data_IF_650756177511
#
_entry.id   IF_650756177511
#
_cell.length_a   1.000
_cell.length_b   1.000
_cell.length_c   1.000
_cell.angle_alpha   90.00
_cell.angle_beta   90.00
_cell.angle_gamma   90.00
#
_symmetry.space_group_name_H-M   'P 1'
#
loop_
_entity.id
_entity.type
_entity.pdbx_description
1 polymer ?
#
# COMPACT_ATOMS: atom_id res chain seq x y z
N UNK A 1 13.69 -5.82 11.40
CA UNK A 1 13.70 -5.09 12.78
C UNK A 1 14.03 -3.78 12.45
N UNK A 2 14.99 -2.75 11.63
CA UNK A 2 14.90 -1.58 11.95
C UNK A 2 14.35 -1.03 10.38
N UNK A 3 14.33 -1.68 9.53
CA UNK A 3 13.22 -0.99 8.32
C UNK A 3 11.54 -1.08 9.01
N UNK A 4 11.11 -2.24 10.03
CA UNK A 4 10.50 -2.19 10.41
C UNK A 4 9.60 -1.23 11.31
N UNK A 5 10.77 -0.82 12.21
CA UNK A 5 11.11 0.49 13.13
C UNK A 5 10.77 1.88 12.35
N UNK A 6 11.11 1.73 11.30
CA UNK A 6 11.41 3.07 10.30
C UNK A 6 9.74 3.15 9.63
N UNK A 7 8.84 1.63 8.89
CA UNK A 7 8.07 2.03 8.90
C UNK A 7 6.72 2.24 9.80
N UNK A 8 7.11 1.78 10.71
CA UNK A 8 6.25 2.01 11.96
C UNK A 8 6.42 3.51 12.23
N UNK A 9 7.44 4.32 11.96
CA UNK A 9 7.29 5.63 12.79
C UNK A 9 6.72 6.42 11.65
N UNK A 10 6.32 6.23 10.15
CA UNK A 10 5.94 6.18 8.97
C UNK A 10 4.41 6.12 9.16
N UNK A 11 3.80 4.72 9.30
CA UNK A 11 2.45 4.82 9.66
C UNK A 11 2.48 5.42 11.00
N UNK A 12 2.75 5.66 11.95
CA UNK A 12 2.09 6.47 12.93
C UNK A 12 1.94 7.47 13.02
N UNK A 13 3.09 8.31 11.87
CA UNK A 13 2.89 9.56 11.45
C UNK A 13 1.53 10.13 11.18
N UNK A 14 0.87 9.41 10.24
CA UNK A 14 -0.33 9.47 9.48
C UNK A 14 -1.86 8.45 10.48
N UNK A 15 -1.26 8.49 11.96
CA UNK A 15 -2.42 7.97 12.59
C UNK A 15 -2.95 6.56 12.09
N UNK A 16 -1.76 5.88 11.79
CA UNK A 16 -2.19 4.72 11.63
C UNK A 16 -1.70 3.97 13.23
N UNK A 17 -3.00 2.95 13.58
CA UNK A 17 -2.75 2.24 15.18
C UNK A 17 -1.43 0.92 14.66
N UNK A 18 -0.33 1.19 15.44
CA UNK A 18 0.77 0.22 15.17
C UNK A 18 0.88 0.66 16.96
N UNK A 19 1.16 -0.96 17.66
CA UNK A 19 1.67 -1.13 19.09
C UNK A 19 3.19 -0.02 18.43
N UNK A 20 3.09 0.85 19.73
CA UNK A 20 3.74 1.60 20.18
C UNK A 20 5.28 0.77 20.18
N UNK A 21 6.41 1.36 19.69
CA UNK A 21 7.90 1.04 19.70
C UNK A 21 8.90 1.70 20.12
N UNK A 22 9.84 1.07 20.65
CA UNK A 22 10.84 1.70 21.35
C UNK A 22 12.20 1.49 20.50
N UNK A 23 13.28 1.72 20.08
CA UNK A 23 14.50 1.32 19.66
C UNK A 23 15.39 1.14 21.31
N UNK A 24 16.33 0.54 21.43
CA UNK A 24 17.13 -0.19 22.03
C UNK A 24 19.10 -0.41 21.62
N UNK A 25 19.68 1.28 21.91
CA UNK A 25 21.15 0.59 21.10
C UNK A 25 22.22 -0.16 22.51
N UNK A 26 22.58 -1.00 22.26
CA UNK A 26 23.42 -1.50 23.50
C UNK A 26 22.71 -1.56 25.11
N UNK A 27 21.24 -2.15 25.04
CA UNK A 27 20.13 -1.48 26.52
C UNK A 27 19.81 -0.42 26.62
N UNK A 28 20.18 0.64 26.08
CA UNK A 28 19.56 1.96 26.22
C UNK A 28 18.64 2.71 25.18
N UNK A 29 17.48 2.96 25.57
CA UNK A 29 16.56 3.71 24.68
C UNK A 29 17.66 5.22 24.26
N UNK A 30 17.35 4.78 23.04
CA UNK A 30 17.32 5.71 21.58
C UNK A 30 17.15 6.06 20.54
N UNK A 31 17.32 6.77 20.01
CA UNK A 31 16.98 7.73 18.71
C UNK A 31 17.23 6.87 17.59
N UNK A 32 16.24 6.96 16.02
CA UNK A 32 16.84 6.53 14.91
C UNK A 32 19.05 6.65 14.63
N UNK A 33 18.63 8.40 14.91
CA UNK A 33 19.76 8.89 14.23
C UNK A 33 20.88 8.21 14.94
N UNK A 34 20.74 8.11 16.28
CA UNK A 34 21.67 7.60 17.49
C UNK A 34 22.01 5.87 16.93
N UNK A 35 20.90 5.57 16.43
CA UNK A 35 20.83 3.83 16.40
C UNK A 35 22.19 3.78 14.87
N UNK A 36 22.06 4.70 13.92
CA UNK A 36 22.74 4.73 12.57
C UNK A 36 23.57 5.35 12.87
N UNK A 37 24.15 5.98 13.10
CA UNK A 37 25.43 6.73 13.56
C UNK A 37 26.25 5.32 14.42
N UNK A 38 26.02 4.63 15.56
CA UNK A 38 26.28 3.74 15.99
C UNK A 38 26.75 1.94 14.64
N UNK A 39 25.48 1.80 14.09
CA UNK A 39 25.80 0.80 13.18
C UNK A 39 26.80 1.33 11.68
N UNK A 40 27.06 2.30 11.26
CA UNK A 40 28.17 3.02 10.56
C UNK A 40 29.72 3.04 11.41
N UNK A 41 29.71 2.94 12.74
CA UNK A 41 31.00 3.38 13.23
C UNK A 41 31.58 1.89 13.96
N UNK A 42 30.48 1.03 14.28
CA UNK A 42 30.81 -0.42 15.25
C UNK A 42 29.87 -1.52 14.78
N UNK A 43 30.50 -2.28 14.52
CA UNK A 43 29.45 -3.46 13.81
C UNK A 43 29.11 -4.48 15.22
N UNK A 44 29.82 -4.31 16.03
CA UNK A 44 29.42 -4.72 17.44
C UNK A 44 28.36 -4.16 18.08
N UNK A 45 27.84 -3.29 17.60
CA UNK A 45 26.48 -2.54 18.24
C UNK A 45 25.31 -3.17 18.01
N UNK A 46 24.64 -3.50 19.11
CA UNK A 46 23.42 -4.52 19.36
C UNK A 46 22.34 -3.24 19.29
N UNK A 47 21.58 -3.53 18.56
CA UNK A 47 20.08 -3.10 18.52
C UNK A 47 18.70 -3.90 18.59
N UNK A 48 17.95 -3.36 19.50
CA UNK A 48 16.62 -4.15 20.20
C UNK A 48 15.65 -3.44 19.58
N UNK A 49 14.72 -4.03 19.06
CA UNK A 49 13.48 -2.43 18.94
C UNK A 49 12.41 -4.11 19.95
N UNK A 50 11.80 -3.33 20.77
CA UNK A 50 10.14 -3.65 21.07
C UNK A 50 8.94 -3.13 21.06
N UNK A 51 8.34 -4.06 21.01
CA UNK A 51 6.92 -3.44 20.51
C UNK A 51 6.10 -3.33 21.85
N UNK A 52 4.85 -2.60 21.82
CA UNK A 52 3.82 -2.50 23.06
C UNK A 52 3.18 -3.82 22.73
N UNK A 53 2.81 -4.38 23.92
CA UNK A 53 2.13 -5.60 23.79
C UNK A 53 0.39 -5.17 24.09
N UNK A 54 -0.19 -5.66 22.87
CA UNK A 54 -1.56 -5.17 22.60
C UNK A 54 -2.49 -6.05 23.84
N UNK A 55 -3.13 -6.11 25.26
CA UNK A 55 -3.57 -6.83 25.93
C UNK A 55 -5.04 -7.64 25.32
N UNK A 56 -5.51 -8.64 25.04
CA UNK A 56 -6.94 -9.19 24.67
C UNK A 56 -7.13 -8.93 23.43
N UNK A 57 -6.17 -8.67 22.62
CA UNK A 57 -6.29 -8.35 21.03
C UNK A 57 -6.85 -9.66 20.26
N UNK A 58 -7.37 -9.76 19.62
CA UNK A 58 -7.30 -10.80 18.51
C UNK A 58 -6.89 -10.25 17.35
N UNK A 59 -5.86 -12.20 16.37
CA UNK A 59 -5.73 -11.69 15.36
C UNK A 59 -7.14 -11.18 14.03
N UNK A 60 -7.03 -10.80 13.10
CA UNK A 60 -7.97 -10.72 12.20
C UNK A 60 -8.57 -12.17 11.81
N UNK A 61 -7.80 -13.07 11.50
CA UNK A 61 -8.34 -14.45 11.59
C UNK A 61 -9.36 -14.69 12.82
N UNK A 62 -8.66 -14.44 14.04
CA UNK A 62 -9.64 -14.96 14.50
C UNK A 62 -10.80 -14.60 15.01
N UNK A 63 -10.82 -12.47 14.53
CA UNK A 63 -12.08 -11.96 15.06
C UNK A 63 -13.17 -12.31 13.80
N UNK A 64 -12.76 -12.56 12.32
CA UNK A 64 -13.59 -12.79 11.72
C UNK A 64 -14.38 -13.53 11.36
N UNK A 65 -13.56 -14.78 12.28
CA UNK A 65 -14.39 -15.98 12.68
C UNK A 65 -15.82 -15.98 14.05
N UNK A 66 -15.27 -14.87 14.75
CA UNK A 66 -16.17 -14.93 16.01
C UNK A 66 -17.29 -13.67 15.78
N UNK A 67 -16.56 -12.79 14.65
CA UNK A 67 -17.90 -11.73 14.69
C UNK A 67 -18.82 -11.72 13.38
N UNK A 68 -19.73 -10.88 13.79
CA UNK A 68 -20.64 -10.23 12.64
C UNK A 68 -20.00 -9.74 11.67
N UNK A 69 -20.41 -9.74 10.36
CA UNK A 69 -20.14 -9.35 8.96
C UNK A 69 -19.88 -7.71 8.94
N UNK A 70 -21.05 -7.22 9.90
CA UNK A 70 -21.13 -5.26 9.86
C UNK A 70 -19.73 -5.20 10.75
N UNK A 71 -19.27 -5.64 12.56
CA UNK A 71 -18.34 -5.64 13.01
C UNK A 71 -17.38 -5.72 12.21
N UNK A 72 -16.65 -7.05 11.29
CA UNK A 72 -15.76 -7.04 10.27
C UNK A 72 -15.73 -5.90 9.17
N UNK A 73 -16.98 -5.63 8.77
CA UNK A 73 -16.71 -3.80 7.83
C UNK A 73 -16.36 -2.82 8.64
N UNK A 74 -16.35 -2.67 9.66
CA UNK A 74 -16.22 -1.73 10.79
C UNK A 74 -14.63 -1.60 10.72
N UNK A 75 -14.01 -3.18 10.92
CA UNK A 75 -12.15 -3.04 10.91
C UNK A 75 -11.90 -3.01 9.77
N UNK A 76 -12.46 -3.34 8.93
CA UNK A 76 -12.17 -3.12 7.17
C UNK A 76 -11.93 -1.69 7.31
N UNK A 77 -13.25 -0.72 7.11
CA UNK A 77 -13.11 0.15 6.87
C UNK A 77 -11.86 1.51 7.59
N UNK A 78 -11.88 0.61 9.07
CA UNK A 78 -10.77 1.50 9.68
C UNK A 78 -9.24 1.09 8.87
N UNK A 79 -9.08 -0.07 8.67
CA UNK A 79 -7.39 -0.24 7.90
C UNK A 79 -8.10 -0.11 6.92
N UNK A 80 -8.42 0.05 5.72
CA UNK A 80 -8.73 1.19 4.43
C UNK A 80 -8.38 2.30 4.22
N UNK A 81 -8.44 3.11 5.55
CA UNK A 81 -8.21 4.88 5.68
C UNK A 81 -6.31 5.06 5.59
N UNK A 82 -5.86 3.55 5.90
CA UNK A 82 -4.22 4.34 4.95
C UNK A 82 -3.32 2.86 3.60
N UNK A 83 -4.48 2.51 3.35
CA UNK A 83 -4.45 2.13 2.23
C UNK A 83 -3.57 2.19 1.39
N UNK A 84 -3.45 3.66 0.99
CA UNK A 84 -2.43 4.05 -0.33
C UNK A 84 -0.71 4.60 0.51
N UNK A 85 -0.99 4.40 2.11
CA UNK A 85 0.44 4.03 2.81
C UNK A 85 1.33 2.75 2.40
N UNK A 86 -0.05 1.65 2.69
CA UNK A 86 0.30 0.22 2.66
C UNK A 86 1.01 -0.06 1.09
N UNK A 87 0.35 0.50 -0.41
CA UNK A 87 0.47 0.52 -1.67
C UNK A 87 1.74 1.14 -1.59
N UNK A 88 1.90 2.65 -1.46
CA UNK A 88 2.96 3.36 -1.38
C UNK A 88 4.52 2.66 -0.98
N UNK A 89 4.43 1.81 0.29
CA UNK A 89 5.51 0.50 1.09
C UNK A 89 5.21 -0.30 0.13
N UNK A 90 4.64 -0.59 -0.51
CA UNK A 90 4.89 -2.10 -1.41
C UNK A 90 4.42 -2.79 -0.26
N UNK A 91 3.84 -2.47 0.97
CA UNK A 91 3.23 -3.88 2.24
C UNK A 91 2.77 -5.16 1.75
N UNK A 92 3.71 -6.12 1.20
CA UNK A 92 2.70 -7.23 0.42
C UNK A 92 2.20 -8.27 1.69
N UNK A 93 2.78 -7.91 2.85
CA UNK A 93 2.72 -8.63 4.11
C UNK A 93 1.37 -7.69 5.10
N UNK A 94 1.20 -6.81 4.76
CA UNK A 94 0.38 -6.04 5.74
C UNK A 94 -1.04 -6.93 6.42
N UNK A 95 -1.61 -8.35 6.08
CA UNK A 95 -2.57 -8.59 6.09
C UNK A 95 -1.62 -10.03 7.17
N UNK A 96 -0.79 -10.33 6.51
CA UNK A 96 0.08 -11.63 6.84
C UNK A 96 -0.73 -12.68 5.95
N UNK A 97 0.58 -13.82 6.08
CA UNK A 97 -0.13 -14.82 5.07
C UNK A 97 -1.34 -16.11 6.08
N UNK A 98 -1.13 -15.80 7.34
CA UNK A 98 -2.16 -16.70 7.98
C UNK A 98 -3.42 -15.14 8.67
N UNK A 99 -3.48 -14.11 8.13
CA UNK A 99 -4.66 -13.13 8.44
C UNK A 99 -3.84 -12.77 9.85
N UNK A 100 -2.63 -12.74 10.34
CA UNK A 100 -2.43 -12.71 11.57
C UNK A 100 -1.76 -11.51 12.03
N UNK A 101 -1.00 -10.15 10.85
CA UNK A 101 -0.75 -9.73 11.14
C UNK A 101 -1.46 -8.10 11.59
N UNK A 102 -2.79 -8.42 11.57
CA UNK A 102 -3.95 -6.94 12.11
C UNK A 102 -4.34 -7.52 13.37
N UNK A 103 -4.25 -6.75 14.46
CA UNK A 103 -4.41 -7.00 15.64
C UNK A 103 -5.51 -6.53 16.43
N UNK A 104 -6.54 -6.81 16.59
CA UNK A 104 -8.17 -6.03 16.93
C UNK A 104 -8.61 -5.96 18.64
N UNK A 105 -7.99 -4.71 19.10
CA UNK A 105 -8.51 -4.63 20.44
C UNK A 105 -10.17 -4.33 20.59
N UNK A 106 -11.11 -4.89 21.40
CA UNK A 106 -12.36 -4.36 21.90
C UNK A 106 -12.40 -4.26 22.75
N UNK A 107 -12.88 -2.72 22.75
CA UNK A 107 -13.64 -2.28 24.33
C UNK A 107 -14.77 -2.55 24.61
N UNK A 108 -14.61 -2.87 26.29
CA UNK A 108 -15.67 -3.43 27.07
C UNK A 108 -16.37 -2.11 27.27
N UNK A 109 -17.70 -2.20 26.47
CA UNK A 109 -19.10 -1.60 26.54
C UNK A 109 -20.02 -1.92 26.28
N UNK A 110 -21.48 -1.03 26.22
CA UNK A 110 -22.40 -1.24 25.59
C UNK A 110 -22.25 -1.26 24.06
N UNK A 111 -21.70 -0.70 23.40
CA UNK A 111 -21.25 -0.15 21.99
C UNK A 111 -20.09 -1.01 22.16
N UNK A 112 -19.13 -2.18 21.09
CA UNK A 112 -18.16 -2.53 21.58
C UNK A 112 -17.21 -1.73 20.58
N UNK A 113 -16.24 -1.09 21.12
CA UNK A 113 -15.74 -0.27 19.97
C UNK A 113 -14.17 -1.10 19.48
N UNK A 114 -13.56 -1.67 18.19
CA UNK A 114 -12.67 -1.84 17.74
C UNK A 114 -11.67 -0.72 17.44
N UNK A 115 -10.35 -1.63 17.51
CA UNK A 115 -9.35 -0.47 17.50
C UNK A 115 -8.25 -1.21 16.57
N UNK A 116 -7.89 -1.45 15.53
CA UNK A 116 -7.23 -2.20 14.39
C UNK A 116 -5.55 -2.08 14.36
N UNK A 117 -4.80 -2.88 14.54
CA UNK A 117 -3.27 -2.41 15.24
C UNK A 117 -2.36 -3.24 13.88
N UNK A 118 -1.95 -2.43 12.90
CA UNK A 118 -1.27 -3.25 11.89
C UNK A 118 0.15 -3.50 12.69
N UNK A 119 0.84 -4.94 12.58
CA UNK A 119 1.82 -5.64 13.09
C UNK A 119 2.77 -6.13 11.86
N UNK A 120 4.29 -5.98 12.05
CA UNK A 120 5.00 -7.25 11.41
C UNK A 120 5.20 -6.41 9.71
N UNK A 121 5.35 -5.25 10.21
CA UNK A 121 6.00 -4.23 8.87
C UNK A 121 7.14 -4.11 8.44
N UNK A 122 7.38 -5.22 8.74
CA UNK A 122 9.03 -5.81 8.29
C UNK A 122 9.21 -5.85 6.84
N UNK A 123 8.11 -6.27 6.00
CA UNK A 123 7.98 -6.50 4.36
C UNK A 123 8.13 -5.39 3.81
N UNK A 124 7.62 -4.25 4.22
CA UNK A 124 7.59 -2.69 3.42
C UNK A 124 8.87 -2.13 2.64
N UNK A 125 8.90 -1.59 2.13
CA UNK A 125 9.63 -1.17 1.29
C UNK A 125 10.50 -1.81 0.54
N UNK A 126 11.99 -1.39 0.33
CA UNK A 126 13.15 -2.63 -0.16
C UNK A 126 13.36 -4.03 0.41
N UNK A 127 12.21 -4.71 1.54
CA UNK A 127 12.27 -5.73 2.05
C UNK A 127 11.27 -6.56 2.19
N UNK A 128 10.87 -7.90 1.80
CA UNK A 128 9.80 -9.11 2.11
C UNK A 128 9.74 -9.42 3.40
N UNK A 129 8.88 -10.03 3.45
CA UNK A 129 8.31 -10.31 5.11
C UNK A 129 9.34 -11.32 5.54
N UNK A 130 10.49 -12.12 5.12
CA UNK A 130 11.33 -13.01 5.27
C UNK A 130 12.37 -12.12 6.17
N UNK A 131 12.75 -10.77 5.49
CA UNK A 131 13.72 -10.30 5.60
C UNK A 131 14.58 -9.97 4.82
N UNK A 132 14.39 -10.92 3.55
CA UNK A 132 15.30 -10.51 2.52
C UNK A 132 15.03 -9.19 1.69
N UNK A 133 15.89 -8.54 0.36
CA UNK A 133 15.62 -7.60 -0.06
C UNK A 133 14.38 -8.00 -1.35
N UNK A 134 13.82 -7.57 -1.82
CA UNK A 134 12.70 -7.48 -3.02
C UNK A 134 13.74 -7.83 -4.27
N UNK A 135 12.97 -8.76 -4.86
CA UNK A 135 14.01 -8.85 -6.09
C UNK A 135 13.84 -7.67 -7.04
N UNK A 136 14.55 -7.50 -8.20
CA UNK A 136 14.28 -6.93 -9.15
C UNK A 136 12.55 -6.84 -10.03
N UNK A 137 12.31 -5.57 -9.79
CA UNK A 137 11.31 -5.23 -10.26
C UNK A 137 9.89 -5.22 -9.32
N UNK A 138 10.52 -5.44 -8.23
CA UNK A 138 8.83 -5.49 -6.93
C UNK A 138 9.24 -4.50 -6.28
N UNK A 139 10.17 -4.00 -6.19
CA UNK A 139 10.13 -2.01 -5.59
C UNK A 139 11.17 -1.05 -6.51
N UNK A 140 9.74 -0.46 -6.95
CA UNK A 140 10.14 0.07 -8.32
C UNK A 140 9.19 1.27 -8.37
N UNK A 141 9.22 1.94 -9.06
CA UNK A 141 8.23 3.24 -9.35
C UNK A 141 6.67 3.06 -9.36
N UNK A 142 6.53 1.65 -10.23
CA UNK A 142 5.01 1.61 -10.15
C UNK A 142 4.76 0.87 -9.06
N UNK A 143 3.31 1.68 -8.75
CA UNK A 143 2.34 1.74 -7.58
C UNK A 143 1.65 0.22 -7.93
N UNK A 144 1.46 -0.95 -8.45
CA UNK A 144 1.30 -2.13 -8.65
C UNK A 144 -0.16 -2.21 -7.63
N UNK A 145 0.30 -2.08 -6.32
CA UNK A 145 -0.65 -2.51 -5.37
C UNK A 145 -2.21 -1.75 -5.35
N UNK A 146 -1.91 -0.54 -5.67
CA UNK A 146 -3.48 -0.13 -5.72
C UNK A 146 -4.11 -1.01 -6.14
N UNK A 147 -3.98 -1.68 -7.30
CA UNK A 147 -4.96 -2.59 -8.06
C UNK A 147 -4.50 -4.40 -7.30
N UNK A 148 -3.68 -4.40 -7.24
CA UNK A 148 -3.76 -6.20 -6.48
C UNK A 148 -3.84 -6.18 -5.06
N UNK A 149 -3.81 -5.28 -4.25
CA UNK A 149 -4.09 -5.75 -2.43
C UNK A 149 -5.67 -5.47 -3.28
N UNK A 150 -6.54 -5.08 -3.94
CA UNK A 150 -7.85 -5.32 -3.79
C UNK A 150 -8.69 -6.46 -4.87
N UNK A 151 -7.36 -7.29 -5.52
CA UNK A 151 -7.70 -8.19 -6.12
C UNK A 151 -7.94 -9.62 -5.60
N UNK A 152 -8.71 -10.61 -4.59
CA UNK A 152 -8.69 -11.55 -4.67
C UNK A 152 -8.24 -12.88 -5.02
N UNK A 153 -7.77 -12.47 -6.66
CA UNK A 153 -7.36 -13.40 -7.70
C UNK A 153 -5.99 -13.57 -7.38
N UNK A 154 -5.44 -12.25 -6.57
CA UNK A 154 -3.71 -12.51 -6.33
C UNK A 154 -3.55 -12.51 -5.52
N UNK A 155 -3.95 -11.72 -4.51
CA UNK A 155 -4.14 -12.31 -2.99
C UNK A 155 -5.22 -12.23 -2.54
N UNK A 156 -5.94 -13.35 -1.96
CA UNK A 156 -6.81 -13.78 -0.77
C UNK A 156 -7.33 -12.43 0.07
N UNK A 157 -5.91 -12.38 1.02
CA UNK A 157 -5.67 -11.65 1.88
C UNK A 157 -6.18 -10.15 1.98
N UNK A 158 -5.23 -9.95 1.23
CA UNK A 158 -5.35 -8.12 1.33
C UNK A 158 -6.63 -8.23 0.17
N UNK A 159 -7.14 -8.53 -0.86
CA UNK A 159 -9.06 -8.71 -1.79
C UNK A 159 -9.88 -8.81 -0.51
N UNK A 160 -9.44 -9.56 0.31
CA UNK A 160 -10.32 -9.86 1.34
C UNK A 160 -10.98 -8.14 2.49
N UNK A 161 -9.67 -8.00 3.03
CA UNK A 161 -9.53 -7.26 3.24
C UNK A 161 -10.15 -5.59 2.69
N UNK A 162 -9.67 -5.19 1.49
CA UNK A 162 -9.83 -3.81 0.69
C UNK A 162 -10.69 -3.80 -0.41
N UNK A 163 -11.16 -5.03 -0.76
CA UNK A 163 -12.13 -5.12 -1.94
C UNK A 163 -13.48 -4.63 -1.25
N UNK A 164 -14.07 -3.89 -2.22
CA UNK A 164 -15.29 -3.09 -1.64
C UNK A 164 -15.16 -1.88 -0.71
N UNK A 165 -13.53 -1.65 -0.24
CA UNK A 165 -13.69 -0.79 0.93
C UNK A 165 -13.04 0.54 0.72
N UNK A 166 -12.27 0.35 -0.24
CA UNK A 166 -11.64 1.59 -1.52
C UNK A 166 -11.94 1.87 -2.35
N UNK A 167 -12.09 3.00 -2.21
CA UNK A 167 -12.82 3.81 -4.09
C UNK A 167 -11.87 4.59 -4.62
N UNK A 168 -11.84 5.05 -5.40
CA UNK A 168 -10.70 6.14 -6.37
C UNK A 168 -11.01 7.22 -5.43
N UNK A 169 -12.44 8.34 -4.79
CA UNK A 169 -12.05 9.15 -4.00
C UNK A 169 -11.58 9.24 -2.72
N UNK A 170 -11.23 8.08 -1.94
CA UNK A 170 -10.63 7.71 -1.00
C UNK A 170 -8.96 7.25 -1.12
N UNK A 171 -9.20 6.87 -2.58
CA UNK A 171 -7.04 7.10 -2.66
C UNK A 171 -6.64 8.19 -3.22
N UNK A 172 -7.90 9.07 -3.76
CA UNK A 172 -7.34 10.45 -4.18
C UNK A 172 -7.18 11.39 -3.01
N UNK A 173 -8.28 11.09 -1.90
CA UNK A 173 -7.46 11.90 -0.13
C UNK A 173 -6.38 11.47 -0.14
N UNK A 174 -6.15 10.08 0.55
CA UNK A 174 -5.01 9.44 1.33
C UNK A 174 -3.65 9.96 0.11
N UNK A 175 -3.87 9.80 -1.17
CA UNK A 175 -2.72 10.41 -2.05
C UNK A 175 -1.89 12.08 -1.77
N UNK A 176 -3.00 12.72 -1.75
CA UNK A 176 -3.17 14.09 -1.64
C UNK A 176 -2.55 14.44 -0.07
N UNK A 177 -2.51 13.74 1.23
CA UNK A 177 -2.78 13.78 2.26
C UNK A 177 -0.96 13.55 2.38
N UNK A 178 -0.81 12.14 1.39
CA UNK A 178 0.55 11.56 1.72
C UNK A 178 1.75 12.51 0.97
N UNK A 179 1.44 12.93 0.18
CA UNK A 179 2.41 13.83 -0.91
C UNK A 179 2.42 14.82 -0.13
N UNK A 180 1.44 15.94 0.41
CA UNK A 180 1.35 17.42 1.45
C UNK A 180 2.45 17.06 2.48
N UNK A 181 2.61 15.82 2.66
CA UNK A 181 3.39 15.60 4.06
C UNK A 181 4.48 14.41 3.84
N UNK A 182 4.85 14.24 2.95
CA UNK A 182 5.61 13.36 2.51
C UNK A 182 7.07 13.36 3.48
N UNK A 183 7.46 14.88 3.48
CA UNK A 183 8.93 15.11 3.63
C UNK A 183 9.01 15.23 5.02
N UNK A 184 7.86 15.71 5.90
CA UNK A 184 8.36 15.91 7.40
C UNK A 184 7.59 14.40 7.99
N UNK A 185 6.74 13.86 7.41
CA UNK A 185 6.08 12.03 7.78
C UNK A 185 6.37 11.01 7.59
N UNK A 186 7.39 11.41 6.09
CA UNK A 186 8.35 9.76 5.58
C UNK A 186 9.69 10.06 5.16
N UNK A 187 9.99 10.88 4.93
CA UNK A 187 11.53 11.21 3.99
C UNK A 187 12.10 10.81 5.35
N UNK A 188 12.66 11.82 6.59
CA UNK A 188 13.13 11.43 7.90
C UNK A 188 13.48 10.12 8.58
N UNK A 189 12.82 9.27 8.49
CA UNK A 189 12.72 8.26 8.47
C UNK A 189 13.21 7.04 7.67
N UNK A 190 13.00 7.04 6.47
CA UNK A 190 13.64 6.19 5.52
C UNK A 190 15.32 6.56 4.82
N UNK A 191 15.34 4.96 4.22
CA UNK A 191 17.31 5.42 4.09
C UNK A 191 17.00 6.04 2.37
N UNK A 192 18.50 6.82 2.35
CA UNK A 192 18.13 7.56 0.68
C UNK A 192 17.67 6.73 -0.65
N UNK A 193 18.30 5.92 -0.65
CA UNK A 193 17.44 4.70 -1.73
C UNK A 193 16.28 4.31 -1.37
N UNK A 194 15.35 4.12 -0.42
CA UNK A 194 13.91 4.52 -0.32
C UNK A 194 13.43 5.59 -0.41
N UNK A 195 14.02 6.68 -0.02
CA UNK A 195 13.64 7.91 -0.20
C UNK A 195 13.18 8.38 -1.90
N UNK A 196 13.85 7.76 -2.85
CA UNK A 196 14.30 8.22 -3.72
C UNK A 196 13.12 7.58 -4.73
N UNK A 197 12.85 5.82 -4.36
CA UNK A 197 12.22 4.68 -4.94
C UNK A 197 10.09 5.63 -4.30
N UNK A 198 10.33 6.03 -3.22
CA UNK A 198 8.63 6.81 -2.88
C UNK A 198 8.72 7.51 -3.37
N UNK A 199 9.39 8.70 -3.25
CA UNK A 199 9.07 10.04 -4.82
C UNK A 199 8.79 9.48 -5.94
N UNK A 200 9.52 8.72 -6.70
CA UNK A 200 9.08 8.26 -7.45
C UNK A 200 7.90 7.67 -7.68
N UNK A 201 7.20 6.74 -6.58
CA UNK A 201 5.91 5.85 -6.27
C UNK A 201 5.01 7.28 -6.13
N UNK A 202 5.12 8.42 -5.66
CA UNK A 202 4.15 9.29 -5.52
C UNK A 202 4.28 10.06 -6.53
N UNK A 203 5.27 10.17 -7.16
CA UNK A 203 5.03 10.44 -8.86
C UNK A 203 4.38 9.75 -9.60
N UNK A 204 4.30 8.56 -9.41
CA UNK A 204 3.15 7.82 -10.13
C UNK A 204 2.01 8.06 -9.95
N UNK A 205 1.61 7.83 -8.31
CA UNK A 205 0.08 7.70 -8.02
C UNK A 205 -0.28 9.08 -8.46
N UNK A 206 0.57 10.30 -8.20
CA UNK A 206 -0.17 11.76 -8.88
C UNK A 206 -0.28 11.62 -10.26
N UNK A 207 0.42 11.32 -11.00
CA UNK A 207 0.13 11.19 -12.40
C UNK A 207 -1.38 10.03 -13.14
N UNK A 208 -1.54 8.93 -12.10
CA UNK A 208 -2.66 8.67 -12.83
C UNK A 208 -3.89 9.25 -12.02
N UNK A 209 -3.48 10.16 -10.68
CA UNK A 209 -4.69 10.66 -9.98
C UNK A 209 -4.89 12.18 -11.02
N UNK A 210 -4.33 12.40 -11.86
CA UNK A 210 -4.11 13.48 -12.39
C UNK A 210 -5.24 13.46 -13.79
N UNK A 211 -5.31 12.16 -13.99
CA UNK A 211 -6.15 11.34 -15.27
C UNK A 211 -7.58 11.03 -14.86
N UNK A 212 -7.35 10.79 -13.22
CA UNK A 212 -8.91 10.59 -12.68
C UNK A 212 -9.63 12.40 -12.51
N UNK A 213 -9.02 13.02 -12.31
CA UNK A 213 -9.30 14.68 -11.82
C UNK A 213 -10.17 15.25 -13.33
N UNK A 214 -9.14 14.63 -14.82
CA UNK A 214 -9.96 15.42 -16.27
C UNK A 214 -11.06 14.82 -16.45
N UNK A 215 -10.77 12.92 -16.20
CA UNK A 215 -12.41 12.24 -16.63
C UNK A 215 -13.72 12.85 -15.76
N UNK A 216 -13.50 12.76 -14.00
CA UNK A 216 -14.23 13.67 -13.28
C UNK A 216 -15.41 14.84 -13.88
N UNK A 217 -14.20 15.83 -14.21
CA UNK A 217 -14.43 17.50 -14.62
C UNK A 217 -15.24 16.99 -15.98
N UNK A 218 -14.74 16.53 -16.94
CA UNK A 218 -15.50 15.92 -18.41
C UNK A 218 -16.72 15.40 -18.15
N UNK A 219 -17.31 14.91 -16.76
CA UNK A 219 -18.51 14.30 -16.64
C UNK A 219 -19.22 15.54 -16.26
N UNK A 220 -18.83 16.63 -15.45
CA UNK A 220 -19.87 17.64 -14.72
C UNK A 220 -19.59 18.68 -15.45
N UNK A 221 -19.30 19.14 -16.85
CA UNK A 221 -19.21 20.20 -18.13
C UNK A 221 -20.57 20.30 -18.77
N UNK A 222 -21.00 19.36 -18.67
CA UNK A 222 -21.99 19.30 -20.04
C UNK A 222 -23.24 19.84 -19.92
N UNK A 223 -23.44 20.82 -19.55
CA UNK A 223 -24.18 22.41 -20.00
C UNK A 223 -23.88 23.54 -20.90
N UNK A 224 -23.72 23.00 -22.29
CA UNK A 224 -23.81 24.01 -23.19
C UNK A 224 -22.24 24.04 -24.12
N UNK A 225 -22.04 23.59 -25.33
CA UNK A 225 -21.45 24.74 -26.21
C UNK A 225 -20.39 24.05 -27.23
N UNK A 226 -20.93 23.65 -28.19
CA UNK A 226 -19.78 22.28 -29.59
C UNK A 226 -18.56 23.54 -29.46
N UNK A 227 -17.87 23.13 -29.50
CA UNK A 227 -16.47 22.94 -30.55
C UNK A 227 -15.64 21.27 -30.25
N UNK A 228 -15.43 20.98 -31.26
CA UNK A 228 -14.75 19.63 -31.44
C UNK A 228 -13.32 19.81 -30.90
N UNK A 229 -12.93 19.18 -29.99
CA UNK A 229 -11.32 18.36 -30.23
C UNK A 229 -11.27 17.05 -29.72
N UNK A 230 -11.35 16.16 -30.47
CA UNK A 230 -11.91 14.52 -29.89
C UNK A 230 -10.16 14.08 -29.23
N UNK A 231 -10.44 13.62 -27.61
CA UNK A 231 -10.04 12.87 -26.92
C UNK A 231 -10.80 11.79 -26.49
N UNK A 232 -10.98 10.93 -27.09
CA UNK A 232 -11.05 9.29 -26.49
C UNK A 232 -10.57 8.88 -25.57
N UNK A 233 -11.92 8.62 -24.40
CA UNK A 233 -11.62 7.83 -23.55
C UNK A 233 -12.03 6.56 -23.93
N UNK A 234 -10.27 6.11 -24.16
CA UNK A 234 -10.90 4.35 -24.57
C UNK A 234 -10.70 3.74 -23.08
N UNK A 235 -12.03 3.24 -23.08
CA UNK A 235 -13.07 2.53 -22.05
C UNK A 235 -12.54 1.19 -23.40
N UNK A 236 -12.22 1.58 -24.01
CA UNK A 236 -12.55 0.50 -25.49
C UNK A 236 -11.00 0.01 -25.58
N UNK A 237 -10.93 -1.62 -25.45
CA UNK A 237 -9.82 -2.01 -25.21
C UNK A 237 -9.54 -2.59 -27.15
N UNK A 238 -8.13 -1.90 -27.36
CA UNK A 238 -7.69 -2.13 -28.87
C UNK A 238 -7.67 -3.73 -29.01
N UNK A 239 -8.90 -4.10 -29.98
CA UNK A 239 -8.12 -5.63 -30.13
C UNK A 239 -7.54 -5.87 -31.21
N UNK A 240 -6.42 -5.09 -31.34
CA UNK A 240 -5.77 -5.25 -32.31
C UNK A 240 -4.42 -5.20 -31.49
N UNK A 241 -4.42 -4.87 -30.92
CA UNK A 241 -3.62 -5.08 -29.58
C UNK A 241 -3.62 -6.10 -28.83
N UNK A 242 -4.77 -6.78 -28.56
CA UNK A 242 -4.95 -7.28 -27.97
C UNK A 242 -4.69 -9.23 -28.63
N UNK A 243 -4.84 -8.91 -30.25
CA UNK A 243 -4.60 -10.12 -30.94
C UNK A 243 -3.28 -9.74 -31.01
N UNK A 244 -2.51 -8.92 -31.23
CA UNK A 244 -1.21 -9.26 -31.08
C UNK A 244 -0.41 -9.56 -29.90
N UNK A 245 -0.97 -9.72 -28.75
CA UNK A 245 -0.35 -9.65 -27.69
C UNK A 245 -0.82 -11.09 -27.34
N UNK A 246 -2.07 -12.04 -27.73
CA UNK A 246 -2.14 -13.17 -28.05
C UNK A 246 -1.57 -13.86 -29.34
N UNK A 247 -1.19 -13.38 -30.56
CA UNK A 247 -0.34 -13.87 -31.32
C UNK A 247 1.71 -14.42 -30.78
N UNK A 248 1.97 -13.59 -29.41
CA UNK A 248 3.20 -13.90 -28.54
C UNK A 248 2.74 -14.63 -27.57
N UNK A 249 1.51 -15.09 -26.99
CA UNK A 249 1.25 -16.40 -26.50
C UNK A 249 1.03 -16.24 -25.06
N UNK A 250 0.30 -14.51 -24.82
CA UNK A 250 -0.88 -14.92 -23.96
C UNK A 250 -2.31 -14.97 -24.07
N UNK A 251 -2.67 -15.00 -22.97
CA UNK A 251 -4.21 -15.56 -23.14
C UNK A 251 -5.05 -13.90 -23.32
N UNK A 252 -6.23 -13.81 -24.20
CA UNK A 252 -6.61 -12.96 -24.47
C UNK A 252 -7.38 -12.28 -23.08
N UNK A 253 -7.78 -12.51 -21.80
CA UNK A 253 -8.05 -11.95 -20.75
C UNK A 253 -6.43 -11.27 -20.42
N UNK A 254 -5.85 -11.66 -20.16
CA UNK A 254 -4.35 -11.19 -19.96
C UNK A 254 -3.91 -9.90 -20.37
N UNK A 255 -4.13 -10.42 -22.11
CA UNK A 255 -4.17 -8.89 -23.01
C UNK A 255 -4.99 -7.98 -22.73
N UNK A 256 -6.26 -8.24 -22.92
CA UNK A 256 -6.99 -6.70 -22.27
C UNK A 256 -6.76 -6.06 -21.00
N UNK A 257 -6.11 -7.11 -20.07
CA UNK A 257 -6.30 -6.59 -18.91
C UNK A 257 -4.80 -5.80 -18.98
N UNK A 258 -3.78 -6.58 -19.07
CA UNK A 258 -2.73 -5.32 -19.66
C UNK A 258 -3.05 -4.24 -20.32
N UNK A 259 -3.86 -4.44 -21.42
CA UNK A 259 -4.22 -3.03 -22.59
C UNK A 259 -4.69 -2.10 -21.28
N UNK A 260 -5.93 -2.21 -20.82
CA UNK A 260 -6.23 -1.49 -20.47
C UNK A 260 -5.97 -0.64 -18.76
N UNK A 261 -5.01 -1.81 -17.79
CA UNK A 261 -3.77 -1.08 -17.66
C UNK A 261 -2.93 -0.11 -18.08
N UNK A 262 -2.27 -0.43 -18.88
CA UNK A 262 -1.17 0.40 -20.07
C UNK A 262 -1.94 1.46 -21.28
N UNK A 263 -3.40 1.67 -21.15
CA UNK A 263 -4.37 2.23 -21.60
C UNK A 263 -3.79 2.48 -23.71
N UNK A 264 -4.02 1.08 -23.49
CA UNK A 264 -3.66 0.73 -24.81
C UNK A 264 -2.13 0.99 -25.62
N UNK A 265 -1.41 0.93 -24.66
CA UNK A 265 0.28 1.07 -25.10
C UNK A 265 0.61 -0.31 -24.83
N UNK A 266 1.62 -0.92 -25.66
CA UNK A 266 2.02 -2.55 -26.34
C UNK A 266 2.96 -2.59 -25.59
N UNK A 267 3.83 -1.58 -25.44
CA UNK A 267 5.14 -1.76 -23.86
C UNK A 267 4.81 -1.63 -22.77
N UNK A 268 4.37 -0.94 -22.49
CA UNK A 268 4.14 -1.09 -20.86
C UNK A 268 2.75 -2.79 -20.67
N UNK A 269 2.23 -2.47 -21.80
CA UNK A 269 1.22 -4.18 -21.83
C UNK A 269 2.25 -4.94 -21.80
N UNK A 270 3.46 -5.29 -22.63
CA UNK A 270 4.45 -6.31 -22.65
C UNK A 270 5.37 -6.10 -21.12
N UNK A 271 5.43 -5.14 -20.78
CA UNK A 271 6.38 -5.13 -19.13
C UNK A 271 5.25 -5.29 -18.10
N UNK A 272 3.96 -5.52 -18.08
CA UNK A 272 3.27 -5.88 -17.20
C UNK A 272 2.86 -7.57 -17.61
N UNK A 273 2.89 -8.23 -18.78
CA UNK A 273 2.91 -9.42 -18.92
C UNK A 273 4.52 -10.25 -18.42
N UNK A 274 5.08 -9.53 -18.75
CA UNK A 274 6.25 -10.79 -19.12
C UNK A 274 6.84 -10.64 -17.09
N UNK A 275 5.98 -10.01 -16.35
CA UNK A 275 6.60 -9.67 -15.09
C UNK A 275 5.35 -10.77 -13.91
#
# INVERSE_FOLDING_TARGET
>A
MLNEFRVNLCYSSFGCNIPQTAIYLNDKLSDLTQVEKALKSDSSSQVTVLSQFIENAKTWNEFQKTKSKEECNIVRREISRHFVLDCLFANRDVIGMDDSNILISETVGHTPQFIAYRIDNGGALSFRAQGKKKDVGEWQEFVSEINLFCDESFNKNTGNMFSGFVNQDSILQQTLEIMSNAERLIFPFLEPTDVQIVQQRLDYLQNILGMFAVSSSALSSNTLGIVDDQFDEATEVNQQLVASLMEMGFSREQSEMALIASNNNIETALSFLFN
#
